data_IF_159852756766
#
_entry.id   IF_159852756766
#
_cell.length_a   1.000
_cell.length_b   1.000
_cell.length_c   1.000
_cell.angle_alpha   90.00
_cell.angle_beta   90.00
_cell.angle_gamma   90.00
#
_symmetry.space_group_name_H-M   'P 1'
#
loop_
_entity.id
_entity.type
_entity.pdbx_description
1 polymer ?
#
# COMPACT_ATOMS: atom_id res chain seq x y z
N UNK A 1 3.94 -14.16 -17.57
CA UNK A 1 4.09 -12.67 -16.66
C UNK A 1 4.71 -11.95 -17.58
N UNK A 2 4.33 -10.50 -17.69
CA UNK A 2 5.47 -9.84 -18.24
C UNK A 2 6.72 -9.11 -17.71
N UNK A 3 7.42 -9.20 -18.21
CA UNK A 3 8.79 -9.06 -17.27
C UNK A 3 8.83 -7.94 -16.52
N UNK A 4 8.64 -6.68 -17.68
CA UNK A 4 8.44 -5.55 -17.00
C UNK A 4 7.74 -5.28 -16.00
N UNK A 5 6.33 -5.64 -15.31
CA UNK A 5 5.38 -5.89 -15.11
C UNK A 5 6.00 -6.34 -13.60
N UNK A 6 6.71 -7.59 -13.55
CA UNK A 6 7.31 -8.30 -12.62
C UNK A 6 8.73 -7.38 -11.94
N UNK A 7 9.25 -6.67 -12.59
CA UNK A 7 10.57 -6.11 -12.10
C UNK A 7 9.55 -4.56 -11.71
N UNK A 8 8.57 -4.18 -12.33
CA UNK A 8 8.27 -2.77 -11.40
C UNK A 8 7.48 -3.81 -10.14
N UNK A 9 6.70 -4.50 -10.18
CA UNK A 9 6.35 -4.78 -8.71
C UNK A 9 7.41 -5.41 -8.06
N UNK A 10 7.73 -5.72 -7.84
CA UNK A 10 9.30 -5.79 -6.90
C UNK A 10 9.81 -4.80 -6.48
N UNK A 11 10.35 -3.47 -7.48
CA UNK A 11 11.06 -2.46 -7.44
C UNK A 11 9.81 -1.45 -6.45
N UNK A 12 8.81 -1.42 -6.86
CA UNK A 12 7.91 -0.62 -6.52
C UNK A 12 7.39 -1.41 -4.69
N UNK A 13 7.31 -2.41 -4.03
CA UNK A 13 7.27 -3.29 -3.38
C UNK A 13 8.60 -3.46 -2.01
N UNK A 14 9.28 -3.10 -3.03
CA UNK A 14 10.93 -2.96 -2.28
C UNK A 14 11.04 -1.17 -1.38
N UNK A 15 10.53 -0.61 -2.54
CA UNK A 15 11.05 0.82 -2.13
C UNK A 15 9.82 1.21 -1.20
N UNK A 16 8.27 0.44 -1.16
CA UNK A 16 7.64 0.69 -0.37
C UNK A 16 7.91 0.40 1.56
N UNK A 17 8.26 -1.10 0.97
CA UNK A 17 8.99 -1.88 2.64
C UNK A 17 10.32 -1.16 3.10
N UNK A 18 11.25 -0.65 2.62
CA UNK A 18 12.30 0.24 2.62
C UNK A 18 12.07 1.48 3.23
N UNK A 19 11.01 2.33 2.77
CA UNK A 19 10.42 3.66 3.59
C UNK A 19 9.47 3.05 4.61
N UNK A 20 9.16 2.04 4.58
CA UNK A 20 8.40 1.82 5.93
C UNK A 20 9.31 1.77 6.82
N UNK A 21 10.32 1.13 6.71
CA UNK A 21 11.28 0.94 7.36
C UNK A 21 12.33 1.38 7.95
N UNK A 22 12.30 2.55 7.08
CA UNK A 22 13.12 3.69 7.49
C UNK A 22 12.31 4.84 8.25
N UNK A 23 11.02 5.00 8.24
CA UNK A 23 10.03 5.55 9.05
C UNK A 23 9.63 4.80 10.42
N UNK A 24 9.25 3.88 10.82
CA UNK A 24 9.44 2.87 11.40
C UNK A 24 10.93 3.16 12.29
N UNK A 25 11.66 2.91 12.13
CA UNK A 25 13.29 3.41 12.38
C UNK A 25 13.47 4.14 13.03
N UNK A 26 13.08 5.53 12.83
CA UNK A 26 13.03 6.91 12.71
C UNK A 26 12.09 7.09 14.02
N UNK A 27 11.10 6.73 14.40
CA UNK A 27 10.07 6.95 15.12
C UNK A 27 10.46 6.31 16.15
N UNK A 28 11.04 4.66 15.96
CA UNK A 28 10.91 3.75 16.94
C UNK A 28 12.05 3.29 17.51
N UNK A 29 13.35 3.63 16.57
CA UNK A 29 14.60 3.33 16.56
C UNK A 29 15.05 1.76 16.21
N UNK A 30 15.69 2.14 15.28
CA UNK A 30 15.96 0.52 14.35
C UNK A 30 16.07 -0.78 15.25
N UNK A 31 17.10 -0.21 16.14
CA UNK A 31 17.61 -1.59 17.59
C UNK A 31 16.26 -2.27 18.05
N UNK A 32 14.70 -0.96 18.39
CA UNK A 32 13.93 -1.49 19.22
C UNK A 32 12.95 -2.18 17.73
N UNK A 33 13.02 -2.30 16.68
CA UNK A 33 12.11 -2.96 15.51
C UNK A 33 12.01 -4.27 15.81
N UNK A 34 11.16 -4.97 16.16
CA UNK A 34 11.30 -6.22 16.27
C UNK A 34 10.88 -7.43 15.20
N UNK A 35 11.47 -8.80 15.44
CA UNK A 35 11.81 -9.21 14.31
C UNK A 35 10.31 -9.35 13.41
N UNK A 36 9.22 -9.70 13.87
CA UNK A 36 7.94 -9.99 13.22
C UNK A 36 7.19 -8.30 11.84
N UNK A 37 8.08 -7.17 12.59
CA UNK A 37 8.13 -6.21 11.36
C UNK A 37 8.76 -6.73 10.18
N UNK A 38 9.83 -6.67 10.56
CA UNK A 38 11.28 -6.76 9.34
C UNK A 38 10.37 -8.00 8.29
N UNK A 39 9.65 -9.40 8.97
CA UNK A 39 9.26 -10.33 7.80
C UNK A 39 7.80 -9.78 7.43
N UNK A 40 7.27 -8.77 8.06
CA UNK A 40 5.69 -8.54 7.46
C UNK A 40 6.28 -7.18 6.25
N UNK A 41 7.60 -6.44 6.20
CA UNK A 41 7.24 -6.21 4.80
C UNK A 41 7.99 -6.82 3.89
N UNK A 42 8.09 -8.05 3.81
CA UNK A 42 8.31 -8.93 2.60
C UNK A 42 6.91 -9.14 2.60
N UNK A 43 5.67 -9.02 3.28
CA UNK A 43 4.73 -9.36 2.61
C UNK A 43 3.95 -8.20 1.49
N UNK A 44 4.79 -7.39 1.62
CA UNK A 44 5.01 -5.84 0.54
C UNK A 44 4.73 -6.59 -1.08
N UNK A 45 5.85 -7.45 -0.85
CA UNK A 45 5.98 -7.92 -2.47
C UNK A 45 4.92 -8.70 -2.88
N UNK A 46 4.10 -10.19 -2.59
CA UNK A 46 2.75 -10.34 -3.30
C UNK A 46 2.07 -8.97 -2.93
N UNK A 47 1.76 -8.36 -2.19
CA UNK A 47 0.68 -7.32 -1.82
C UNK A 47 0.61 -6.05 -3.16
N UNK A 48 1.80 -6.22 -3.74
CA UNK A 48 1.64 -5.34 -5.38
C UNK A 48 1.07 -6.13 -5.91
N UNK A 49 0.46 -7.39 -6.35
CA UNK A 49 -0.52 -8.32 -6.94
C UNK A 49 -1.64 -7.37 -7.34
N UNK A 50 -2.34 -6.99 -6.41
CA UNK A 50 -3.55 -6.05 -6.34
C UNK A 50 -3.71 -4.67 -7.11
N UNK A 51 -2.22 -3.72 -6.75
CA UNK A 51 -2.01 -2.59 -8.20
C UNK A 51 -2.20 -3.07 -9.31
N UNK A 52 -0.82 -4.31 -9.01
CA UNK A 52 -0.69 -4.64 -10.88
C UNK A 52 -1.61 -4.92 -11.36
N UNK A 53 -3.24 -5.70 -10.89
CA UNK A 53 -4.02 -6.59 -11.71
C UNK A 53 -4.91 -4.54 -11.75
N UNK A 54 -5.34 -4.05 -10.88
CA UNK A 54 -6.16 -3.65 -10.52
C UNK A 54 -6.05 -2.35 -11.20
N UNK A 55 -4.61 -1.67 -11.43
CA UNK A 55 -4.44 -0.31 -11.55
C UNK A 55 -4.76 -0.06 -13.47
N UNK A 56 -4.70 -1.23 -14.12
CA UNK A 56 -4.23 -1.23 -15.51
C UNK A 56 -5.96 -0.83 -15.92
N UNK A 57 -6.94 -1.90 -15.13
CA UNK A 57 -8.38 -1.89 -15.38
C UNK A 57 -8.65 -0.12 -15.08
N UNK A 58 -8.18 -0.11 -13.77
CA UNK A 58 -8.87 1.56 -13.19
C UNK A 58 -8.50 2.54 -14.52
N UNK A 59 -7.04 2.46 -15.22
CA UNK A 59 -6.61 3.29 -16.36
C UNK A 59 -7.43 3.45 -17.69
N UNK A 60 -8.10 2.44 -17.90
CA UNK A 60 -9.49 2.13 -18.67
C UNK A 60 -10.30 2.75 -18.35
N UNK A 61 -10.54 2.94 -17.33
CA UNK A 61 -12.15 3.06 -16.45
C UNK A 61 -12.40 4.37 -16.44
N UNK A 62 -13.81 4.95 -17.57
CA UNK A 62 -14.12 5.62 -17.69
C UNK A 62 -14.82 6.20 -16.64
N UNK A 63 -16.35 5.83 -15.82
CA UNK A 63 -16.92 6.39 -14.57
C UNK A 63 -15.66 6.36 -13.47
N UNK A 64 -15.73 7.74 -13.29
CA UNK A 64 -15.24 8.46 -12.16
C UNK A 64 -15.09 7.60 -11.07
N UNK A 65 -15.79 7.66 -10.55
CA UNK A 65 -16.03 6.91 -8.83
C UNK A 65 -15.86 5.51 -9.26
N UNK A 66 -16.02 4.59 -10.28
CA UNK A 66 -15.78 3.19 -10.48
C UNK A 66 -13.95 3.01 -10.80
N UNK A 67 -13.46 4.38 -11.19
CA UNK A 67 -11.95 4.67 -11.73
C UNK A 67 -11.44 4.53 -9.93
N UNK A 68 -11.62 5.47 -9.38
CA UNK A 68 -11.32 5.55 -7.95
C UNK A 68 -11.22 4.29 -6.94
N UNK A 69 -12.35 3.99 -7.22
CA UNK A 69 -12.61 2.40 -6.17
C UNK A 69 -11.25 1.45 -6.30
N UNK A 70 -11.46 1.35 -7.83
CA UNK A 70 -10.71 0.19 -8.30
C UNK A 70 -8.71 0.56 -8.10
N UNK A 71 -8.78 2.25 -8.37
CA UNK A 71 -7.50 2.73 -7.44
C UNK A 71 -7.37 2.11 -5.86
N UNK A 72 -8.72 2.88 -5.02
CA UNK A 72 -8.63 2.38 -3.28
C UNK A 72 -8.27 1.09 -3.56
N UNK A 73 -8.52 0.01 -4.42
CA UNK A 73 -8.65 -1.37 -4.01
C UNK A 73 -7.20 -1.49 -4.65
N UNK A 74 -7.13 -0.89 -5.63
CA UNK A 74 -4.98 -1.18 -5.66
C UNK A 74 -4.41 -1.59 -4.40
N UNK A 75 -4.52 -0.30 -3.84
CA UNK A 75 -3.65 0.24 -2.77
C UNK A 75 -3.99 -0.76 -1.49
N UNK A 76 -5.43 -1.50 -1.56
CA UNK A 76 -5.42 -2.01 0.08
C UNK A 76 -4.64 -3.36 0.56
N UNK A 77 -4.21 -4.11 -0.31
CA UNK A 77 -3.28 -4.80 0.66
C UNK A 77 -1.57 -4.25 0.95
N UNK A 78 -1.47 -3.09 -0.39
CA UNK A 78 -0.04 -2.37 -0.16
C UNK A 78 -0.07 -1.66 1.59
N UNK A 79 -1.33 -0.93 1.46
CA UNK A 79 -1.24 -0.18 2.82
C UNK A 79 -1.90 -0.57 3.99
N UNK A 80 -2.59 -1.76 3.61
CA UNK A 80 -2.63 -2.60 4.95
C UNK A 80 -1.34 -2.98 5.20
N UNK A 81 -0.35 -3.60 4.51
CA UNK A 81 0.75 -4.18 5.55
C UNK A 81 1.70 -3.16 5.86
N UNK A 82 1.35 -1.96 4.99
CA UNK A 82 2.32 -0.30 5.58
C UNK A 82 1.70 0.37 6.57
N UNK A 83 0.16 0.36 6.58
CA UNK A 83 -0.15 1.37 7.97
C UNK A 83 -0.33 0.29 9.14
N UNK A 84 -0.74 -1.20 8.96
CA UNK A 84 -0.95 -1.99 10.38
C UNK A 84 0.39 -2.62 10.41
N UNK A 85 1.13 -2.27 9.97
CA UNK A 85 2.23 -2.96 10.92
C UNK A 85 3.08 -1.96 11.50
N UNK A 86 3.05 -0.90 11.01
CA UNK A 86 3.36 0.12 11.50
C UNK A 86 2.98 0.92 12.69
N UNK A 87 1.62 1.12 12.47
CA UNK A 87 0.33 1.53 14.06
C UNK A 87 0.51 0.14 14.70
N UNK A 88 0.93 -1.20 14.89
CA UNK A 88 1.17 -1.84 15.69
C UNK A 88 2.18 -2.22 16.50
N UNK A 89 3.48 -1.67 15.90
CA UNK A 89 4.64 -0.75 16.97
C UNK A 89 4.41 0.31 17.94
N UNK A 90 3.12 0.90 18.14
CA UNK A 90 2.57 1.86 18.61
C UNK A 90 2.03 1.13 20.09
N UNK A 91 2.24 1.58 21.29
CA UNK A 91 1.87 0.84 22.68
C UNK A 91 -0.01 1.00 22.84
N UNK A 92 -0.51 1.70 21.98
CA UNK A 92 -1.96 2.46 22.45
C UNK A 92 -2.28 1.90 20.86
N UNK A 93 -1.82 0.62 20.36
CA UNK A 93 -2.37 0.23 19.03
C UNK A 93 -3.98 -0.04 19.18
N UNK A 94 -4.54 0.08 18.31
CA UNK A 94 -5.90 0.03 18.36
C UNK A 94 -6.60 -0.63 16.78
N UNK A 95 -6.64 -1.90 16.27
CA UNK A 95 -7.21 -2.23 15.19
C UNK A 95 -7.93 -1.79 14.21
N UNK A 96 -9.07 -1.64 15.58
CA UNK A 96 -10.39 -0.87 14.57
C UNK A 96 -10.06 0.28 13.83
N UNK A 97 -8.96 1.24 14.67
CA UNK A 97 -8.90 2.61 14.61
C UNK A 97 -8.17 2.62 13.26
N UNK A 98 -6.76 1.30 13.10
CA UNK A 98 -6.00 1.21 12.00
C UNK A 98 -6.85 0.93 10.79
N UNK A 99 -7.68 -0.28 10.71
CA UNK A 99 -8.54 -0.38 9.76
C UNK A 99 -9.47 0.46 9.32
N UNK A 100 -10.29 1.34 9.81
CA UNK A 100 -11.21 3.08 9.81
C UNK A 100 -9.50 3.57 8.79
N UNK A 101 -8.64 3.64 9.29
CA UNK A 101 -7.55 4.88 8.50
C UNK A 101 -7.55 4.37 7.62
N UNK A 102 -7.07 3.00 7.51
CA UNK A 102 -6.64 2.01 6.05
C UNK A 102 -7.82 2.29 5.35
N UNK A 103 -8.80 2.27 5.40
CA UNK A 103 -9.94 2.69 4.16
C UNK A 103 -10.28 4.18 4.17
N UNK A 104 -10.02 4.96 4.63
CA UNK A 104 -10.01 6.38 4.12
C UNK A 104 -8.46 6.68 3.70
N UNK A 105 -7.55 6.21 4.45
CA UNK A 105 -6.51 6.39 3.33
C UNK A 105 -6.27 5.99 1.98
N UNK A 106 -6.89 4.44 1.37
CA UNK A 106 -7.21 3.83 0.33
C UNK A 106 -8.22 4.86 -0.79
N UNK A 107 -9.35 5.35 0.21
CA UNK A 107 -10.31 6.31 -0.69
C UNK A 107 -9.17 7.86 -1.04
N UNK A 108 -9.16 8.11 -0.43
CA UNK A 108 -8.16 9.58 -0.11
C UNK A 108 -7.40 9.17 -1.79
N UNK A 109 -6.29 8.41 -1.62
CA UNK A 109 -5.43 7.68 -2.39
C UNK A 109 -6.16 7.04 -4.19
N UNK A 110 -7.06 6.47 -4.07
CA UNK A 110 -7.84 6.34 -5.31
C UNK A 110 -8.94 7.53 -6.03
N UNK A 111 -8.97 8.82 -5.01
CA UNK A 111 -9.80 9.68 -5.74
C UNK A 111 -8.62 10.28 -6.51
N UNK A 112 -7.42 10.72 -5.69
CA UNK A 112 -6.08 11.40 -5.92
C UNK A 112 -5.70 10.63 -7.67
N UNK A 113 -5.64 9.30 -7.48
CA UNK A 113 -5.10 8.76 -8.80
C UNK A 113 -5.96 8.78 -10.08
N UNK A 114 -7.34 8.42 -9.65
CA UNK A 114 -8.64 8.96 -10.68
C UNK A 114 -8.76 10.24 -11.08
N UNK A 115 -8.16 11.05 -10.27
CA UNK A 115 -8.41 12.41 -10.42
C UNK A 115 -6.85 13.30 -11.66
N UNK A 116 -5.64 12.06 -11.36
CA UNK A 116 -4.54 12.37 -12.05
C UNK A 116 -4.56 11.99 -13.51
N UNK A 117 -4.91 10.39 -13.29
CA UNK A 117 -5.06 9.62 -14.51
C UNK A 117 -6.14 9.75 -14.97
N UNK A 118 -6.71 10.87 -16.05
CA UNK A 118 -7.67 10.11 -16.97
C UNK A 118 -7.59 8.94 -17.90
N UNK A 119 -8.71 8.96 -18.31
CA UNK A 119 -8.90 7.71 -18.65
C UNK A 119 -8.50 7.89 -20.17
N UNK A 120 -7.68 6.79 -20.65
CA UNK A 120 -6.99 6.55 -22.17
C UNK A 120 -7.78 5.68 -22.87
#
# INVERSE_FOLDING_TARGET
MNPLLLRSMIVTGLLIAALNVLFAGVEHGFRALPLWFWLAQLLLLPAMLLPARLFPVAAHTRPFLRRASLYALGWLAPYGVFKVTGDALRPDFNLDASLIGLVVLCWIFGLVFASLRKPV
#
